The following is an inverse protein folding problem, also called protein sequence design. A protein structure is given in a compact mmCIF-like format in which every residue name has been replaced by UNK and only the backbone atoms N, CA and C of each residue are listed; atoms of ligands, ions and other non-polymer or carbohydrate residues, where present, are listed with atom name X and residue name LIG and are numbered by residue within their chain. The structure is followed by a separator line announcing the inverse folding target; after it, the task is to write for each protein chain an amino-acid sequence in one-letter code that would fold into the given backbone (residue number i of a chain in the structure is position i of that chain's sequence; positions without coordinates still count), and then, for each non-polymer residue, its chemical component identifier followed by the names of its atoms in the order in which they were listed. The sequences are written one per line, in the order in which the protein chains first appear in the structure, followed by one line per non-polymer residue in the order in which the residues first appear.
data_IF_927851532225
#
_entry.id   IF_927851532225
#
_cell.length_a   1.000
_cell.length_b   1.000
_cell.length_c   1.000
_cell.angle_alpha   90.00
_cell.angle_beta   90.00
_cell.angle_gamma   90.00
#
_symmetry.space_group_name_H-M   'P 1'
#
loop_
_entity.id
_entity.type
_entity.pdbx_description
1 polymer ?
#
# COMPACT_ATOMS: atom_id res chain seq x y z
N UNK A 1 61.77 -10.68 -22.07
CA UNK A 1 61.18 -10.79 -20.83
C UNK A 1 59.92 -10.90 -20.80
N UNK A 2 59.71 -12.13 -20.49
CA UNK A 2 58.29 -13.08 -20.07
C UNK A 2 57.53 -12.32 -18.55
N UNK A 3 56.69 -11.64 -18.50
CA UNK A 3 56.40 -11.22 -17.12
C UNK A 3 55.34 -12.31 -16.11
N UNK A 4 56.03 -12.91 -15.48
CA UNK A 4 55.48 -13.83 -13.99
C UNK A 4 54.26 -13.43 -13.26
N UNK A 5 53.17 -14.42 -14.35
CA UNK A 5 51.87 -14.11 -13.44
C UNK A 5 51.55 -14.93 -12.10
N UNK A 6 51.67 -14.62 -10.77
CA UNK A 6 52.03 -15.46 -9.64
C UNK A 6 50.92 -15.62 -9.53
N UNK A 7 50.16 -16.95 -8.99
CA UNK A 7 49.58 -17.69 -8.61
C UNK A 7 49.06 -16.72 -7.14
N UNK A 8 47.84 -16.27 -6.88
CA UNK A 8 47.04 -16.24 -5.27
C UNK A 8 46.23 -17.54 -5.21
N UNK A 9 47.13 -18.06 -3.89
CA UNK A 9 46.30 -19.27 -3.41
C UNK A 9 45.70 -18.26 -2.26
N UNK A 10 44.29 -18.49 -2.27
CA UNK A 10 43.20 -17.39 -0.80
C UNK A 10 42.86 -19.31 -0.14
N UNK A 11 43.75 -19.54 0.83
CA UNK A 11 42.79 -20.58 1.89
C UNK A 11 41.61 -20.04 2.38
N UNK A 12 40.94 -20.72 2.80
CA UNK A 12 39.83 -20.94 3.30
C UNK A 12 39.77 -21.25 4.83
N UNK A 13 39.57 -20.08 5.66
CA UNK A 13 39.48 -20.42 7.18
C UNK A 13 38.26 -19.98 7.65
N UNK A 14 37.58 -21.01 8.05
CA UNK A 14 36.40 -21.15 8.84
C UNK A 14 36.73 -21.01 10.07
N UNK A 15 35.74 -19.63 11.02
CA UNK A 15 35.87 -19.62 12.33
C UNK A 15 34.90 -20.27 12.99
N UNK A 16 35.01 -21.54 14.15
CA UNK A 16 33.62 -22.59 14.05
C UNK A 16 32.80 -21.94 14.61
N UNK A 17 31.39 -22.73 14.90
CA UNK A 17 30.06 -22.82 15.31
C UNK A 17 30.42 -22.46 17.08
N UNK A 18 30.32 -21.71 17.68
CA UNK A 18 29.09 -22.12 18.67
C UNK A 18 27.89 -22.54 18.97
N UNK A 19 28.08 -23.90 19.41
CA UNK A 19 26.92 -24.32 20.05
C UNK A 19 26.95 -24.48 21.97
N UNK A 20 26.08 -23.28 22.67
CA UNK A 20 25.01 -24.10 23.67
C UNK A 20 24.38 -22.94 24.27
N UNK A 21 22.92 -23.51 24.20
CA UNK A 21 22.30 -23.12 25.36
C UNK A 21 22.47 -21.96 26.31
N UNK A 22 21.34 -20.99 26.38
CA UNK A 22 20.68 -20.45 27.82
C UNK A 22 19.31 -19.79 27.75
N UNK A 23 18.54 -20.29 28.35
CA UNK A 23 17.03 -19.55 28.08
C UNK A 23 16.86 -18.32 28.91
N UNK A 24 15.94 -17.55 27.94
CA UNK A 24 15.29 -16.42 28.56
C UNK A 24 14.03 -16.28 27.34
N UNK A 25 13.13 -16.42 28.18
CA UNK A 25 11.94 -16.16 28.02
C UNK A 25 10.89 -14.93 27.24
N UNK A 26 10.95 -15.44 25.91
CA UNK A 26 10.20 -13.50 25.23
C UNK A 26 8.66 -13.57 26.37
N UNK A 27 8.23 -12.29 27.09
CA UNK A 27 7.05 -12.70 27.39
C UNK A 27 5.90 -12.02 26.16
N UNK A 28 5.42 -13.30 26.40
CA UNK A 28 3.98 -13.67 25.15
C UNK A 28 3.06 -12.00 26.44
N UNK A 29 3.02 -11.36 25.10
CA UNK A 29 1.87 -10.32 25.44
C UNK A 29 0.46 -10.58 25.07
N UNK A 30 -0.03 -11.36 26.06
CA UNK A 30 -1.39 -11.54 25.89
C UNK A 30 -2.14 -10.40 26.47
N UNK A 31 -3.04 -9.34 25.08
CA UNK A 31 -4.19 -8.95 26.01
C UNK A 31 -5.19 -9.65 26.53
N UNK A 32 -5.09 -8.95 28.24
CA UNK A 32 -5.80 -9.61 28.83
C UNK A 32 -7.14 -9.12 29.09
N UNK A 33 -8.06 -9.87 28.74
CA UNK A 33 -9.92 -9.38 29.27
C UNK A 33 -10.60 -9.35 27.99
N UNK A 34 -11.38 -10.09 27.48
CA UNK A 34 -12.44 -10.34 27.39
C UNK A 34 -13.37 -10.66 28.00
N UNK A 35 -14.68 -10.29 28.72
CA UNK A 35 -15.55 -11.50 29.58
C UNK A 35 -16.51 -12.00 29.17
N UNK A 36 -16.01 -13.08 28.24
CA UNK A 36 -17.10 -14.06 28.77
C UNK A 36 -17.32 -14.76 29.85
N UNK A 37 -18.30 -14.84 30.66
CA UNK A 37 -19.45 -15.69 30.10
C UNK A 37 -19.84 -16.97 31.00
N UNK A 38 -20.79 -16.50 31.50
CA UNK A 38 -21.06 -17.94 32.52
C UNK A 38 -22.43 -18.04 32.36
N UNK A 39 -23.17 -18.77 31.58
CA UNK A 39 -24.50 -18.99 31.76
C UNK A 39 -24.56 -20.93 31.73
N UNK A 40 -24.63 -20.96 33.07
CA UNK A 40 -24.99 -22.66 33.22
C UNK A 40 -26.30 -22.74 34.04
N UNK A 41 -26.74 -23.88 33.54
CA UNK A 41 -28.58 -23.90 33.82
C UNK A 41 -29.07 -24.76 34.78
N UNK A 42 -30.38 -24.83 34.83
CA UNK A 42 -31.60 -24.88 35.66
C UNK A 42 -31.39 -26.15 37.37
N UNK A 43 -32.08 -25.34 38.55
CA UNK A 43 -32.10 -26.98 39.32
C UNK A 43 -32.49 -26.05 40.38
N UNK A 44 -34.32 -25.98 40.84
CA UNK A 44 -35.16 -26.01 41.36
C UNK A 44 -35.11 -25.16 42.96
N UNK A 45 -36.17 -25.68 43.73
CA UNK A 45 -36.37 -24.04 44.39
C UNK A 45 -36.55 -24.10 45.93
N UNK A 46 -35.94 -23.28 47.12
CA UNK A 46 -36.30 -22.56 48.25
C UNK A 46 -35.84 -21.19 48.44
N UNK A 47 -36.63 -19.71 49.09
CA UNK A 47 -37.41 -20.24 50.34
C UNK A 47 -37.58 -18.32 50.12
N UNK A 48 -38.67 -18.49 50.11
CA UNK A 48 -39.61 -16.53 50.33
C UNK A 48 -39.76 -16.31 51.43
N UNK A 49 -39.01 -15.39 52.71
CA UNK A 49 -40.37 -14.87 53.25
C UNK A 49 -39.95 -13.13 52.49
N UNK A 50 -41.08 -12.72 52.07
CA UNK A 50 -41.67 -10.99 52.25
C UNK A 50 -40.49 -10.49 53.59
N UNK A 51 -40.39 -9.48 53.10
CA UNK A 51 -40.07 -8.32 54.26
C UNK A 51 -40.50 -6.63 53.50
N UNK A 52 -41.48 -6.33 53.28
CA UNK A 52 -41.88 -4.47 52.87
C UNK A 52 -41.24 -3.64 53.59
N UNK A 53 -40.48 -2.95 52.89
CA UNK A 53 -39.99 -2.07 53.45
C UNK A 53 -39.78 -0.94 52.02
N UNK A 54 -40.74 0.25 52.44
CA UNK A 54 -41.13 1.55 51.97
C UNK A 54 -40.08 2.63 52.67
N UNK A 55 -39.27 3.16 51.83
CA UNK A 55 -38.66 4.47 52.09
C UNK A 55 -38.09 4.76 51.07
N UNK A 56 -38.43 6.35 50.79
CA UNK A 56 -37.64 7.46 50.27
C UNK A 56 -36.30 6.84 49.18
N UNK A 57 -36.45 7.68 48.20
CA UNK A 57 -35.97 8.23 47.06
C UNK A 57 -34.66 9.01 48.16
N UNK A 58 -33.26 8.18 47.76
CA UNK A 58 -31.94 8.41 47.18
C UNK A 58 -31.91 9.19 45.97
N UNK A 59 -31.99 10.44 45.91
CA UNK A 59 -31.81 11.36 44.97
C UNK A 59 -30.38 10.37 44.32
N UNK A 60 -30.46 9.81 42.86
CA UNK A 60 -29.35 9.51 42.22
C UNK A 60 -28.46 11.02 42.52
N UNK A 61 -27.59 11.10 43.04
CA UNK A 61 -26.39 11.96 42.68
C UNK A 61 -26.42 12.05 40.89
N UNK A 62 -26.83 12.59 40.10
CA UNK A 62 -26.01 12.76 38.49
C UNK A 62 -24.67 13.54 39.52
N UNK A 63 -23.89 12.35 39.64
CA UNK A 63 -22.11 12.69 39.09
C UNK A 63 -21.85 13.77 37.60
N UNK A 64 -22.21 14.68 37.90
CA UNK A 64 -21.65 15.64 36.69
C UNK A 64 -20.04 15.03 36.40
N UNK A 65 -20.62 13.86 35.12
CA UNK A 65 -18.73 13.35 34.31
C UNK A 65 -18.69 15.20 34.62
N UNK A 66 -17.54 15.32 34.72
CA UNK A 66 -16.36 16.59 34.94
C UNK A 66 -16.55 16.55 33.33
N UNK A 67 -16.71 18.21 32.53
CA UNK A 67 -16.91 18.13 31.28
C UNK A 67 -15.70 17.66 30.53
N UNK A 68 -14.08 18.18 31.21
CA UNK A 68 -12.76 17.30 30.81
C UNK A 68 -13.06 16.36 30.29
N UNK A 69 -13.48 15.26 30.94
CA UNK A 69 -13.74 13.67 30.74
C UNK A 69 -14.15 13.36 29.27
N UNK A 70 -15.38 14.22 29.16
CA UNK A 70 -16.46 14.08 27.97
C UNK A 70 -15.17 14.62 26.65
N UNK A 71 -14.66 16.09 27.11
CA UNK A 71 -14.17 16.31 25.70
C UNK A 71 -12.46 15.40 25.23
N UNK A 72 -11.91 15.41 26.34
CA UNK A 72 -10.78 13.79 26.15
C UNK A 72 -11.30 12.49 25.22
N UNK A 73 -13.17 11.98 25.91
CA UNK A 73 -13.64 11.02 25.42
C UNK A 73 -13.82 11.22 23.69
N UNK A 74 -14.17 12.62 23.68
CA UNK A 74 -14.59 12.89 22.05
C UNK A 74 -12.66 13.21 21.65
N UNK A 75 -12.28 14.02 21.78
CA UNK A 75 -11.03 13.78 21.03
C UNK A 75 -10.34 12.49 21.39
N UNK A 76 -9.93 11.60 21.33
CA UNK A 76 -9.77 10.35 21.62
C UNK A 76 -10.83 9.64 20.26
N UNK A 77 -11.66 9.54 20.36
CA UNK A 77 -13.27 8.93 19.06
C UNK A 77 -12.42 9.79 18.18
N UNK A 78 -12.20 11.53 18.14
CA UNK A 78 -12.01 11.91 16.78
C UNK A 78 -10.33 11.18 15.99
N UNK A 79 -9.33 11.50 16.98
CA UNK A 79 -8.11 10.74 16.56
C UNK A 79 -8.37 9.13 16.03
N UNK A 80 -9.20 7.90 16.90
CA UNK A 80 -9.21 7.10 16.38
C UNK A 80 -10.43 6.88 14.85
N UNK A 81 -10.74 7.86 14.82
CA UNK A 81 -12.12 7.55 13.86
C UNK A 81 -10.71 8.19 11.88
N UNK A 82 -9.74 9.63 12.37
CA UNK A 82 -8.91 10.00 11.59
C UNK A 82 -8.05 8.31 11.66
N UNK A 83 -7.58 7.80 12.29
CA UNK A 83 -6.31 6.77 12.38
C UNK A 83 -7.11 5.32 11.21
N UNK A 84 -7.98 4.89 11.52
CA UNK A 84 -8.78 4.32 10.57
C UNK A 84 -9.25 4.53 9.18
N UNK A 85 -9.66 6.05 9.32
CA UNK A 85 -10.01 6.65 7.70
C UNK A 85 -8.32 6.38 7.17
N UNK A 86 -7.01 7.22 7.48
CA UNK A 86 -5.95 7.05 6.88
C UNK A 86 -5.37 5.80 6.68
N UNK A 87 -5.33 4.24 7.82
CA UNK A 87 -4.97 2.87 7.61
C UNK A 87 -6.45 2.93 5.89
N UNK A 88 -7.25 3.26 6.30
CA UNK A 88 -7.97 2.78 4.82
C UNK A 88 -8.02 3.20 3.87
N UNK A 89 -7.10 4.90 3.71
CA UNK A 89 -6.40 5.17 2.42
C UNK A 89 -5.49 4.57 2.18
N UNK A 90 -4.20 4.15 2.71
CA UNK A 90 -3.49 3.03 2.64
C UNK A 90 -3.70 1.99 1.74
N UNK A 91 -4.86 1.26 2.88
CA UNK A 91 -5.05 0.10 1.86
C UNK A 91 -5.91 -0.07 0.84
N UNK A 92 -6.70 1.15 0.40
CA UNK A 92 -6.82 0.84 -1.12
C UNK A 92 -6.12 1.15 -2.01
N UNK A 93 -5.12 2.57 -1.61
CA UNK A 93 -3.42 2.58 -1.74
C UNK A 93 -2.93 1.69 -2.56
N UNK A 94 -2.90 0.57 -1.52
CA UNK A 94 -2.29 -0.66 -1.78
C UNK A 94 -3.21 -1.51 -2.95
N UNK A 95 -4.17 -1.55 -2.80
CA UNK A 95 -5.02 -2.83 -3.42
C UNK A 95 -5.02 -1.80 -5.00
N UNK A 96 -5.40 -0.48 -5.61
CA UNK A 96 -5.18 -0.41 -6.83
C UNK A 96 -3.60 -0.21 -7.26
N UNK A 97 -2.34 0.00 -6.27
CA UNK A 97 -1.24 -0.28 -6.97
C UNK A 97 -1.02 -1.91 -7.83
N UNK A 98 -1.57 -2.58 -6.52
CA UNK A 98 -1.64 -4.17 -7.14
C UNK A 98 -2.43 -4.48 -8.68
N UNK A 99 -3.38 -3.78 -8.61
CA UNK A 99 -4.17 -3.77 -10.00
C UNK A 99 -4.02 -3.54 -10.82
N UNK A 100 -2.99 -2.33 -10.69
CA UNK A 100 -2.91 -1.40 -11.93
C UNK A 100 -1.47 -1.94 -12.49
N UNK A 101 -0.40 -1.95 -11.17
CA UNK A 101 0.76 -2.05 -11.57
C UNK A 101 1.22 -3.24 -11.88
N UNK A 102 0.36 -4.49 -11.46
CA UNK A 102 1.02 -6.15 -11.01
C UNK A 102 -0.03 -6.97 -11.85
N UNK A 103 -1.11 -6.12 -12.11
CA UNK A 103 -1.99 -6.81 -12.84
C UNK A 103 -2.99 -7.98 -11.85
N UNK A 104 -2.80 -8.01 -10.60
CA UNK A 104 -2.77 -8.53 -9.59
C UNK A 104 -4.54 -8.22 -8.87
N UNK A 105 -5.23 -9.15 -8.47
CA UNK A 105 -6.67 -8.90 -7.61
C UNK A 105 -6.90 -9.51 -6.51
N UNK A 106 -7.04 -9.84 -5.71
CA UNK A 106 -7.46 -10.56 -4.62
C UNK A 106 -8.79 -11.33 -4.36
N UNK A 107 -8.56 -12.43 -4.98
CA UNK A 107 -9.74 -13.65 -5.03
C UNK A 107 -10.24 -13.78 -3.82
N UNK A 108 -10.08 -13.20 -2.76
CA UNK A 108 -11.21 -13.80 -1.67
C UNK A 108 -11.48 -12.10 -1.29
N UNK A 109 -12.81 -12.19 -1.46
CA UNK A 109 -13.58 -10.69 -1.66
C UNK A 109 -13.37 -10.55 0.02
N UNK A 110 -13.27 -9.28 0.19
CA UNK A 110 -13.86 -8.81 1.79
C UNK A 110 -15.18 -9.13 2.23
N UNK A 111 -15.18 -9.83 3.25
CA UNK A 111 -16.39 -10.25 4.13
C UNK A 111 -17.20 -8.98 4.43
N UNK A 112 -19.00 -8.76 4.68
CA UNK A 112 -19.29 -7.98 5.02
C UNK A 112 -18.77 -7.27 6.38
N UNK A 113 -18.36 -6.34 6.80
CA UNK A 113 -17.74 -5.50 7.89
C UNK A 113 -16.93 -4.18 7.19
N UNK A 114 -16.24 -3.73 8.20
CA UNK A 114 -15.58 -2.60 8.27
C UNK A 114 -14.44 -2.57 6.82
N UNK A 115 -13.62 -3.56 6.63
CA UNK A 115 -12.93 -3.57 5.19
C UNK A 115 -13.99 -3.30 3.91
N UNK A 116 -15.28 -3.53 4.28
CA UNK A 116 -15.65 -3.37 2.87
C UNK A 116 -16.39 -1.94 2.60
N UNK A 117 -16.78 -1.54 3.87
CA UNK A 117 -17.48 0.11 3.93
C UNK A 117 -16.17 0.88 4.17
N UNK A 118 -15.01 0.46 3.81
CA UNK A 118 -13.82 1.20 3.82
C UNK A 118 -13.44 1.72 2.22
N UNK A 119 -14.16 0.42 1.65
CA UNK A 119 -13.87 0.75 -0.48
C UNK A 119 -13.11 0.21 -0.72
N UNK A 120 -12.95 -1.43 0.17
CA UNK A 120 -11.40 -2.47 -0.44
C UNK A 120 -12.65 -3.64 -0.72
N UNK A 121 -11.93 -4.15 -2.23
CA UNK A 121 -12.40 -5.30 -2.70
C UNK A 121 -11.95 -6.26 -2.07
N UNK A 122 -10.33 -6.73 -2.00
CA UNK A 122 -9.86 -7.54 -1.44
C UNK A 122 -10.24 -7.78 0.21
N UNK A 123 -9.52 -8.64 0.48
CA UNK A 123 -9.32 -9.15 2.26
C UNK A 123 -7.78 -8.19 2.38
N UNK A 124 -8.03 -7.98 3.44
CA UNK A 124 -7.15 -6.99 4.11
C UNK A 124 -5.91 -7.97 4.58
N UNK A 125 -6.02 -9.28 4.91
CA UNK A 125 -4.72 -9.96 5.21
C UNK A 125 -4.04 -10.31 4.01
N UNK A 126 -4.93 -11.10 3.09
CA UNK A 126 -4.07 -11.03 1.75
C UNK A 126 -3.65 -9.88 1.19
N UNK A 127 -4.37 -8.79 0.94
CA UNK A 127 -3.85 -7.14 0.35
C UNK A 127 -2.39 -6.84 1.38
N UNK A 128 -2.39 -7.55 2.56
CA UNK A 128 -1.08 -7.54 3.40
C UNK A 128 -0.01 -8.51 3.08
N UNK A 129 -0.32 -9.87 3.01
CA UNK A 129 0.27 -10.85 2.41
C UNK A 129 1.38 -10.52 1.28
N UNK A 130 0.74 -10.23 0.33
CA UNK A 130 0.89 -9.47 -0.95
C UNK A 130 2.16 -8.59 -1.00
N UNK A 131 1.52 -7.54 -0.28
CA UNK A 131 2.99 -6.42 0.31
C UNK A 131 3.96 -6.98 0.46
N UNK A 132 4.05 -7.27 1.77
CA UNK A 132 5.43 -8.25 1.99
C UNK A 132 6.02 -8.92 1.11
N UNK A 133 5.30 -9.64 0.76
CA UNK A 133 6.22 -10.27 -1.02
C UNK A 133 6.77 -9.73 -1.98
N UNK A 134 5.76 -8.88 -2.14
CA UNK A 134 6.45 -8.14 -3.43
C UNK A 134 7.65 -6.62 -2.87
N UNK A 135 7.96 -6.94 -1.32
CA UNK A 135 8.65 -5.98 -1.12
C UNK A 135 9.71 -6.66 -0.40
N UNK A 136 9.77 -7.95 -0.35
CA UNK A 136 10.78 -8.66 0.00
C UNK A 136 11.04 -8.99 -1.89
N UNK A 137 10.67 -9.26 -2.54
CA UNK A 137 10.72 -9.82 -3.86
C UNK A 137 11.41 -8.98 -4.46
N UNK A 138 11.11 -7.09 -4.61
CA UNK A 138 11.86 -6.12 -4.88
C UNK A 138 13.33 -5.53 -4.06
N UNK A 139 12.97 -5.38 -3.13
CA UNK A 139 13.59 -5.01 -1.69
C UNK A 139 15.02 -6.02 -2.40
N UNK A 140 14.84 -7.58 -2.21
CA UNK A 140 16.23 -8.35 -2.25
C UNK A 140 16.98 -8.47 -3.61
N UNK A 141 16.05 -8.41 -4.81
CA UNK A 141 16.84 -7.74 -6.34
C UNK A 141 17.21 -6.37 -6.34
N UNK A 142 16.83 -5.55 -5.77
CA UNK A 142 17.46 -3.69 -5.72
C UNK A 142 18.77 -4.28 -4.29
N UNK A 143 18.97 -4.89 -3.23
CA UNK A 143 20.08 -4.93 -2.34
C UNK A 143 20.96 -5.70 -3.31
N UNK A 144 21.12 -7.04 -4.01
CA UNK A 144 21.60 -7.87 -5.21
C UNK A 144 22.38 -6.94 -6.38
N UNK A 145 21.55 -6.05 -6.65
CA UNK A 145 22.13 -5.39 -7.57
C UNK A 145 22.94 -3.95 -7.06
N UNK A 146 23.06 -4.12 -6.18
CA UNK A 146 23.82 -3.15 -5.44
C UNK A 146 25.17 -3.26 -5.20
N UNK A 147 24.64 -4.48 -4.32
CA UNK A 147 26.01 -5.72 -3.84
C UNK A 147 26.81 -5.71 -5.60
N UNK A 148 26.17 -6.35 -6.40
CA UNK A 148 26.85 -6.48 -7.84
C UNK A 148 27.65 -4.95 -8.22
N UNK A 149 26.92 -4.35 -8.23
CA UNK A 149 27.46 -2.96 -9.10
C UNK A 149 28.67 -1.82 -7.51
N UNK A 150 28.92 -2.69 -6.47
CA UNK A 150 29.48 -2.01 -5.05
C UNK A 150 28.97 -0.59 -5.23
N UNK A 151 27.17 -0.43 -4.73
CA UNK A 151 26.52 0.66 -4.77
C UNK A 151 25.54 0.76 -3.95
N UNK A 152 25.84 -0.60 -3.07
CA UNK A 152 24.89 -0.55 -1.91
C UNK A 152 24.49 -0.03 -0.91
N UNK A 153 25.41 1.09 -0.68
CA UNK A 153 24.89 2.37 0.35
C UNK A 153 24.31 3.31 -0.69
N UNK A 154 24.52 3.78 -1.98
CA UNK A 154 23.35 4.30 -2.27
C UNK A 154 21.66 3.87 -2.42
N UNK A 155 21.93 2.77 -3.15
CA UNK A 155 20.46 1.95 -3.23
C UNK A 155 19.87 1.69 -1.91
N UNK A 156 20.86 1.79 -0.83
CA UNK A 156 20.00 1.98 0.74
C UNK A 156 19.57 3.04 1.05
N UNK A 157 20.28 4.43 0.45
CA UNK A 157 19.82 5.53 0.76
C UNK A 157 18.79 6.05 0.11
N UNK A 158 18.66 5.54 -0.93
CA UNK A 158 17.12 5.67 -2.10
C UNK A 158 15.99 4.45 -1.36
N UNK A 159 16.33 3.65 -0.90
CA UNK A 159 15.11 3.25 -0.36
C UNK A 159 14.50 3.76 0.62
N UNK A 160 15.57 3.98 1.91
CA UNK A 160 15.57 5.04 2.93
C UNK A 160 14.22 6.39 2.53
N UNK A 161 15.00 6.89 1.12
CA UNK A 161 14.10 8.00 0.98
C UNK A 161 12.87 8.06 0.42
N UNK A 162 12.90 6.57 -0.18
CA UNK A 162 11.05 6.42 -0.62
C UNK A 162 10.31 5.91 0.46
N UNK A 163 11.13 5.17 1.65
CA UNK A 163 10.21 5.37 3.49
C UNK A 163 9.86 6.75 3.55
N UNK A 164 10.80 7.82 3.91
CA UNK A 164 10.46 8.96 4.40
C UNK A 164 9.45 9.50 3.35
N UNK A 165 9.66 9.51 2.12
CA UNK A 165 8.28 10.18 1.48
C UNK A 165 7.03 9.83 1.59
N UNK A 166 7.20 8.30 1.63
CA UNK A 166 6.02 8.02 1.91
C UNK A 166 4.98 8.02 3.70
N UNK A 167 5.57 8.46 4.53
CA UNK A 167 5.20 8.52 5.46
C UNK A 167 5.03 10.33 5.72
N UNK A 168 6.11 11.06 5.26
CA UNK A 168 5.53 12.37 5.42
C UNK A 168 5.10 13.56 4.64
N UNK A 169 4.91 13.16 2.79
CA UNK A 169 4.22 13.32 2.00
C UNK A 169 2.82 13.88 2.03
N UNK A 170 2.20 14.71 2.30
CA UNK A 170 0.38 15.57 2.23
C UNK A 170 0.04 14.74 1.76
N UNK A 171 -0.11 14.22 0.40
CA UNK A 171 -0.75 13.29 -0.35
C UNK A 171 -0.60 11.62 -0.26
N UNK A 172 0.02 11.07 0.56
CA UNK A 172 0.11 9.62 1.06
C UNK A 172 1.08 9.27 0.21
N UNK A 173 1.17 8.04 0.11
CA UNK A 173 2.28 6.63 -0.07
C UNK A 173 2.41 6.98 -1.96
N UNK A 174 1.55 7.23 -2.60
CA UNK A 174 1.89 7.40 -4.19
C UNK A 174 2.16 8.44 -4.56
N UNK A 175 2.12 9.25 -3.85
CA UNK A 175 2.99 11.03 -4.44
C UNK A 175 3.96 10.87 -4.97
N UNK A 176 3.68 11.37 -6.40
CA UNK A 176 5.18 11.21 -7.13
C UNK A 176 5.05 9.59 -8.27
N UNK A 177 4.11 8.69 -7.84
CA UNK A 177 4.34 7.77 -8.72
C UNK A 177 3.23 7.64 -9.79
N UNK A 178 3.63 6.56 -10.66
CA UNK A 178 2.65 6.82 -11.77
C UNK A 178 1.03 6.23 -11.74
N UNK A 179 0.81 6.34 -10.33
CA UNK A 179 -0.27 6.25 -10.13
C UNK A 179 -0.70 7.79 -9.25
N UNK A 180 0.05 8.58 -9.03
CA UNK A 180 -0.54 9.76 -8.58
C UNK A 180 -1.59 11.03 -9.36
N UNK A 181 -2.63 11.28 -8.85
CA UNK A 181 -4.00 11.43 -9.44
C UNK A 181 -3.65 13.35 -9.56
N UNK A 182 -2.52 13.51 -8.20
CA UNK A 182 -2.77 14.62 -8.27
C UNK A 182 -2.80 15.85 -6.93
N UNK A 183 -3.56 16.94 -6.95
CA UNK A 183 -3.93 17.42 -5.58
C UNK A 183 -5.24 16.83 -4.76
N UNK A 184 -5.45 17.23 -4.06
CA UNK A 184 -6.43 17.00 -3.07
C UNK A 184 -7.33 17.79 -3.45
N UNK A 185 -8.69 17.06 -4.00
CA UNK A 185 -10.27 16.90 -4.14
C UNK A 185 -10.50 16.08 -5.69
N UNK A 186 -9.51 15.35 -5.79
CA UNK A 186 -9.82 14.03 -6.84
C UNK A 186 -10.07 12.61 -6.40
N UNK A 187 -10.14 12.72 -4.78
CA UNK A 187 -10.57 11.44 -4.29
C UNK A 187 -11.94 11.32 -4.55
N UNK A 188 -12.59 9.87 -4.94
CA UNK A 188 -13.52 9.29 -4.79
C UNK A 188 -14.32 9.65 -3.69
N UNK A 189 -15.81 10.29 -3.30
CA UNK A 189 -16.23 10.64 -1.88
C UNK A 189 -17.39 10.08 -2.04
N UNK A 190 -18.31 9.32 -1.10
CA UNK A 190 -19.04 8.32 -0.45
C UNK A 190 -20.30 8.99 0.46
N UNK A 191 -21.27 9.85 0.16
CA UNK A 191 -21.87 10.25 1.15
C UNK A 191 -22.49 10.18 2.03
N UNK A 192 -22.21 8.83 2.34
CA UNK A 192 -23.13 7.73 3.73
C UNK A 192 -22.52 6.41 3.37
N UNK A 193 -22.52 6.03 4.74
CA UNK A 193 -21.89 4.92 4.89
C UNK A 193 -22.74 3.46 4.31
N UNK A 194 -22.37 2.65 3.85
CA UNK A 194 -22.65 1.72 2.91
C UNK A 194 -22.77 2.69 1.58
N UNK A 195 -23.16 3.58 0.90
CA UNK A 195 -23.06 3.91 -0.44
C UNK A 195 -21.99 3.70 -1.07
N UNK A 196 -21.90 3.12 -2.01
CA UNK A 196 -21.36 2.98 -3.13
C UNK A 196 -20.70 4.16 -4.08
N UNK A 197 -22.00 4.87 -4.59
CA UNK A 197 -21.68 6.14 -5.72
C UNK A 197 -20.72 6.88 -5.15
N UNK A 198 -19.86 7.18 -6.51
CA UNK A 198 -19.24 8.65 -6.44
C UNK A 198 -20.00 9.96 -6.26
N UNK A 199 -19.84 10.88 -5.63
CA UNK A 199 -20.36 12.47 -5.52
C UNK A 199 -19.31 12.62 -5.31
N UNK A 200 -18.18 12.84 -6.45
CA UNK A 200 -16.96 13.61 -6.42
C UNK A 200 -17.12 14.86 -7.46
N UNK A 201 -17.80 16.39 -7.44
CA UNK A 201 -18.05 16.80 -7.99
C UNK A 201 -17.36 17.59 -9.23
N UNK A 202 -15.92 17.12 -8.78
CA UNK A 202 -14.94 17.17 -10.43
C UNK A 202 -14.82 16.06 -10.73
N UNK A 203 -15.68 14.88 -10.57
CA UNK A 203 -15.88 13.24 -11.46
C UNK A 203 -16.66 13.40 -12.94
N UNK A 204 -16.58 14.02 -13.98
CA UNK A 204 -17.56 14.14 -15.16
C UNK A 204 -18.35 12.56 -15.60
N UNK A 205 -17.70 11.68 -14.83
CA UNK A 205 -18.06 10.07 -15.20
C UNK A 205 -18.58 9.36 -13.87
N UNK A 206 -20.26 9.46 -13.40
CA UNK A 206 -20.30 8.37 -12.63
C UNK A 206 -20.13 7.43 -12.22
N UNK A 207 -19.91 6.73 -11.57
CA UNK A 207 -19.52 5.15 -11.62
C UNK A 207 -20.44 4.68 -10.60
N UNK A 208 -21.20 4.04 -10.75
CA UNK A 208 -21.97 2.97 -9.66
C UNK A 208 -21.18 2.87 -8.74
N UNK A 209 -19.93 2.36 -8.97
CA UNK A 209 -18.86 2.23 -7.69
C UNK A 209 -17.69 3.11 -7.40
N UNK A 210 -17.52 3.63 -6.20
CA UNK A 210 -16.64 4.75 -6.04
C UNK A 210 -15.38 3.69 -6.24
N UNK A 211 -14.96 2.53 -6.05
CA UNK A 211 -14.04 1.91 -5.60
C UNK A 211 -13.81 1.64 -7.38
N UNK A 212 -14.65 1.60 -8.44
CA UNK A 212 -14.28 1.31 -9.90
C UNK A 212 -13.81 2.61 -10.38
N UNK A 213 -14.76 4.13 -10.20
CA UNK A 213 -14.35 5.06 -10.27
C UNK A 213 -12.75 5.62 -9.78
N UNK A 214 -12.32 5.08 -8.72
CA UNK A 214 -10.50 5.30 -8.30
C UNK A 214 -10.26 5.19 -9.30
N UNK A 215 -10.21 3.22 -9.55
CA UNK A 215 -9.24 2.28 -10.29
C UNK A 215 -9.31 2.64 -11.67
N UNK A 216 -10.19 3.52 -12.62
CA UNK A 216 -10.43 4.26 -13.61
C UNK A 216 -9.64 5.02 -13.53
N UNK A 217 -9.71 5.93 -12.53
CA UNK A 217 -8.97 7.53 -12.67
C UNK A 217 -7.42 6.63 -12.80
N UNK A 218 -7.04 5.98 -11.85
CA UNK A 218 -5.52 5.78 -11.18
C UNK A 218 -4.79 5.17 -12.61
N UNK A 219 -6.24 4.44 -13.61
CA UNK A 219 -5.58 3.07 -14.81
C UNK A 219 -5.24 4.77 -15.91
N UNK A 220 -5.90 5.41 -15.66
CA UNK A 220 -5.58 6.64 -16.91
C UNK A 220 -4.70 7.59 -16.52
N UNK A 221 -4.26 7.85 -14.99
CA UNK A 221 -3.28 8.65 -14.84
C UNK A 221 -2.06 7.58 -15.36
N UNK A 222 -1.83 6.21 -15.05
CA UNK A 222 -1.02 5.52 -15.43
C UNK A 222 -0.67 4.86 -16.85
N UNK A 223 -1.24 5.00 -17.56
CA UNK A 223 -1.46 5.17 -18.73
C UNK A 223 -0.62 6.50 -19.85
N UNK A 224 -1.00 7.69 -19.19
CA UNK A 224 -0.64 9.38 -19.27
C UNK A 224 0.70 9.23 -19.13
N UNK A 225 0.96 8.69 -17.61
CA UNK A 225 2.87 9.42 -17.31
C UNK A 225 3.29 8.55 -18.31
N UNK A 226 3.09 6.68 -18.23
CA UNK A 226 4.03 5.63 -18.90
C UNK A 226 3.88 6.19 -20.27
N UNK A 227 3.03 6.65 -21.26
CA UNK A 227 2.94 7.00 -22.59
C UNK A 227 3.72 8.50 -22.37
N UNK A 228 4.12 9.48 -21.09
CA UNK A 228 4.92 10.60 -21.30
C UNK A 228 6.05 10.22 -21.19
N UNK A 229 6.24 9.56 -20.42
CA UNK A 229 7.79 8.95 -20.01
C UNK A 229 8.54 7.94 -21.49
N UNK A 230 7.29 7.07 -21.89
CA UNK A 230 7.79 6.58 -23.03
C UNK A 230 8.37 7.53 -24.15
N UNK A 231 7.48 8.63 -24.66
CA UNK A 231 7.75 9.46 -25.86
C UNK A 231 8.95 10.50 -25.33
N UNK A 232 9.19 10.71 -23.71
CA UNK A 232 10.49 11.39 -23.16
C UNK A 232 11.52 10.72 -23.98
N UNK A 233 11.76 9.41 -23.23
CA UNK A 233 12.55 8.31 -23.75
C UNK A 233 13.23 8.01 -25.26
N UNK A 234 11.67 7.67 -25.76
CA UNK A 234 11.70 7.98 -27.49
C UNK A 234 12.32 9.08 -28.36
N UNK A 235 12.00 10.05 -27.56
CA UNK A 235 13.21 11.59 -28.03
C UNK A 235 14.31 11.90 -27.88
N UNK A 236 14.87 11.48 -26.58
CA UNK A 236 16.15 10.97 -26.16
C UNK A 236 16.98 10.29 -27.00
N UNK A 237 16.46 9.20 -27.17
CA UNK A 237 16.88 8.07 -28.21
C UNK A 237 16.61 8.35 -29.77
N UNK A 238 16.09 9.36 -29.74
CA UNK A 238 16.18 9.93 -31.39
C UNK A 238 17.30 10.68 -31.24
N UNK A 239 17.02 11.48 -30.31
CA UNK A 239 18.69 12.77 -30.31
C UNK A 239 20.11 11.86 -30.54
N UNK A 240 19.79 11.12 -29.50
CA UNK A 240 21.04 10.48 -29.03
C UNK A 240 21.31 9.55 -30.98
N UNK A 241 20.57 8.90 -31.29
CA UNK A 241 21.32 7.99 -32.66
C UNK A 241 21.09 8.52 -33.71
N UNK A 242 20.28 9.99 -33.98
CA UNK A 242 20.91 10.49 -35.00
C UNK A 242 21.99 11.00 -35.96
N UNK A 243 22.81 11.73 -34.70
CA UNK A 243 24.25 11.85 -35.11
C UNK A 243 24.77 11.00 -35.47
N UNK A 244 24.38 9.71 -34.85
CA UNK A 244 25.30 8.08 -35.27
C UNK A 244 24.82 7.54 -36.61
N UNK A 245 23.35 7.75 -36.94
CA UNK A 245 22.55 7.44 -37.95
C UNK A 245 23.36 8.50 -39.02
N UNK A 246 23.77 9.97 -39.05
CA UNK A 246 24.14 10.87 -39.70
C UNK A 246 25.70 10.16 -40.11
N UNK A 247 26.13 9.38 -39.86
CA UNK A 247 27.60 9.26 -39.74
C UNK A 247 27.92 8.17 -40.43
N UNK A 248 26.51 7.24 -40.16
CA UNK A 248 26.84 5.87 -40.71
C UNK A 248 26.31 6.29 -42.30
N UNK A 249 26.03 6.82 -42.69
CA UNK A 249 25.55 7.28 -43.75
C UNK A 249 24.07 6.08 -45.02
N UNK A 250 24.22 5.84 -46.08
CA UNK A 250 23.11 5.38 -46.42
C UNK A 250 22.55 3.31 -46.51
N UNK A 251 23.84 2.83 -46.24
CA UNK A 251 24.46 1.88 -46.28
C UNK A 251 23.09 0.70 -44.94
N UNK A 252 22.42 1.82 -44.37
CA UNK A 252 21.56 1.31 -43.33
C UNK A 252 19.77 1.49 -43.04
N UNK A 253 19.28 1.69 -44.51
CA UNK A 253 17.91 1.89 -44.67
C UNK A 253 17.27 0.90 -44.27
N UNK A 254 17.33 -0.54 -43.90
CA UNK A 254 17.02 -1.29 -43.36
C UNK A 254 17.09 -1.12 -41.51
N UNK A 255 17.75 -0.20 -40.43
CA UNK A 255 17.46 -0.33 -39.35
C UNK A 255 16.71 1.31 -39.04
N UNK A 256 16.86 2.27 -40.43
CA UNK A 256 15.84 2.94 -40.33
C UNK A 256 13.81 2.53 -40.59
N UNK A 257 13.92 1.70 -41.92
CA UNK A 257 12.55 1.18 -41.44
C UNK A 257 12.67 0.24 -40.54
N UNK A 258 13.26 -0.14 -39.72
CA UNK A 258 12.97 -1.10 -38.56
C UNK A 258 12.61 -0.81 -37.65
N UNK A 259 13.42 0.78 -37.46
CA UNK A 259 13.00 1.47 -36.29
C UNK A 259 11.48 2.54 -36.42
N UNK A 260 11.20 2.29 -37.67
CA UNK A 260 10.21 3.13 -38.25
C UNK A 260 8.65 1.85 -38.01
N UNK A 261 9.07 0.49 -38.11
CA UNK A 261 7.94 -0.74 -38.05
C UNK A 261 7.82 -0.41 -36.60
N UNK A 262 9.00 -0.49 -35.75
CA UNK A 262 8.52 -0.49 -34.12
C UNK A 262 8.09 0.36 -33.92
N UNK A 263 8.18 1.16 -34.09
CA UNK A 263 7.75 2.82 -33.79
C UNK A 263 5.98 2.68 -34.05
N UNK A 264 5.50 1.95 -35.32
CA UNK A 264 4.53 1.76 -36.05
C UNK A 264 3.34 0.80 -35.01
N UNK A 265 3.79 -0.61 -34.83
CA UNK A 265 3.75 -1.42 -34.11
C UNK A 265 3.28 -1.07 -32.66
N UNK A 266 4.19 -0.52 -32.34
CA UNK A 266 4.09 0.67 -30.58
C UNK A 266 2.43 1.55 -30.83
N UNK A 267 2.73 1.84 -31.41
CA UNK A 267 1.28 3.03 -31.61
C UNK A 267 -0.02 2.44 -32.24
N UNK A 268 0.17 1.29 -32.64
CA UNK A 268 -1.22 0.37 -32.99
C UNK A 268 -1.53 0.13 -31.70
N UNK A 269 -0.79 -0.62 -30.81
CA UNK A 269 -0.39 -1.24 -29.55
C UNK A 269 -1.45 -0.38 -28.35
N UNK A 270 -1.59 0.42 -28.23
CA UNK A 270 -2.04 1.82 -27.39
C UNK A 270 -3.52 1.72 -28.09
N UNK A 271 -4.19 1.65 -27.01
CA UNK A 271 -5.96 1.19 -27.02
C UNK A 271 -6.60 3.41 -27.26
N UNK A 272 -6.84 3.95 -28.22
CA UNK A 272 -7.56 4.90 -28.65
C UNK A 272 -8.53 5.01 -28.14
N UNK A 273 -8.60 5.99 -27.10
CA UNK A 273 -9.94 6.38 -26.59
C UNK A 273 -11.01 6.69 -27.49
N UNK A 274 -11.93 5.86 -27.86
CA UNK A 274 -13.44 6.33 -28.38
C UNK A 274 -14.38 7.40 -27.98
#
# INVERSE_FOLDING_TARGET
MPANYQSFHMLAHHPPSPSITDSSECPEYTPVSSPRGSSSGPGLPQYRPSSRHSSSSSRTARRTKSSGRRIKEEQKRKHERKARADQSAVLRDMEDLYNILFAWSCNKAQSTGNGHTSGLVGDKLANSQVAVALIAHFGQQAIRQGLENGNLPQVQAEIRAVCDRAVNHPRGPLAGSWLDTGLDGDECITNKKGDKTCHNPNHTIQFADARDCRKTRRTATFHTRVSDEWKGNKQVLQAQLEPALTIVGPKFGEVRKFLGQMSETIERSIPRKR
#
